data_IF_280878537052
#
_entry.id   IF_280878537052
#
_cell.length_a   1.000
_cell.length_b   1.000
_cell.length_c   1.000
_cell.angle_alpha   90.00
_cell.angle_beta   90.00
_cell.angle_gamma   90.00
#
_symmetry.space_group_name_H-M   'P 1'
#
loop_
_entity.id
_entity.type
_entity.pdbx_description
1 polymer ?
#
# COMPACT_ATOMS: atom_id res chain seq x y z
N UNK A 1 19.58 2.11 7.87
CA UNK A 1 19.75 3.33 9.02
C UNK A 1 18.08 3.59 9.84
N UNK A 2 18.15 3.70 10.94
CA UNK A 2 16.90 3.18 11.85
C UNK A 2 16.41 4.85 11.92
N UNK A 3 17.35 6.03 11.55
CA UNK A 3 16.62 7.20 11.75
C UNK A 3 17.11 8.05 10.58
N UNK A 4 16.16 8.26 9.50
CA UNK A 4 16.20 9.22 8.32
C UNK A 4 15.47 10.85 8.47
N UNK A 5 16.82 11.91 8.97
CA UNK A 5 15.86 13.03 9.25
C UNK A 5 15.54 13.69 7.52
N UNK A 6 15.71 13.20 7.06
CA UNK A 6 15.38 13.34 5.88
C UNK A 6 14.29 12.53 5.01
N UNK A 7 13.52 12.18 5.58
CA UNK A 7 12.49 11.11 5.61
C UNK A 7 10.94 11.76 4.99
N UNK A 8 10.95 13.07 5.41
CA UNK A 8 9.93 13.95 4.93
C UNK A 8 10.15 14.53 3.58
N UNK A 9 11.52 14.63 3.18
CA UNK A 9 11.92 15.58 2.13
C UNK A 9 11.43 14.29 0.98
N UNK A 10 12.05 13.33 1.29
CA UNK A 10 11.97 12.22 0.57
C UNK A 10 10.53 11.52 -0.52
N UNK A 11 9.66 11.36 1.43
CA UNK A 11 8.57 11.72 1.14
C UNK A 11 7.88 12.56 0.07
N UNK A 12 8.30 14.07 -0.12
CA UNK A 12 7.97 14.86 -0.53
C UNK A 12 8.03 14.75 -2.28
N UNK A 13 9.33 14.24 -2.54
CA UNK A 13 9.83 13.75 -3.67
C UNK A 13 9.11 12.70 -4.50
N UNK A 14 8.77 11.49 -3.87
CA UNK A 14 8.00 10.13 -4.20
C UNK A 14 6.72 10.50 -4.40
N UNK A 15 6.02 11.60 -3.66
CA UNK A 15 4.52 12.03 -3.83
C UNK A 15 4.20 13.01 -5.10
N UNK A 16 5.05 13.35 -5.59
CA UNK A 16 5.21 14.47 -6.81
C UNK A 16 4.42 15.85 -6.35
N UNK A 17 3.78 16.12 -6.12
CA UNK A 17 2.37 17.25 -6.10
C UNK A 17 2.11 17.35 -4.57
N UNK A 18 1.86 16.22 -3.62
CA UNK A 18 1.49 16.84 -2.18
C UNK A 18 2.99 15.96 -1.47
N UNK A 19 2.95 16.74 -0.22
CA UNK A 19 3.90 16.15 0.21
C UNK A 19 4.81 16.87 1.71
N UNK A 20 3.11 17.75 2.20
CA UNK A 20 3.54 18.03 3.76
C UNK A 20 3.51 16.75 4.83
N UNK A 21 4.32 17.44 5.88
CA UNK A 21 4.16 16.00 6.69
C UNK A 21 2.76 15.74 7.39
N UNK A 22 1.40 16.96 7.36
CA UNK A 22 0.15 16.21 7.65
C UNK A 22 -0.34 15.36 6.05
N UNK A 23 -0.14 15.26 4.90
CA UNK A 23 -0.29 14.35 3.85
C UNK A 23 0.74 13.15 4.11
N UNK A 24 1.95 13.08 4.91
CA UNK A 24 2.47 12.00 4.92
C UNK A 24 1.95 11.55 6.03
N UNK A 25 1.58 11.96 6.88
CA UNK A 25 0.96 11.46 8.35
C UNK A 25 -0.24 10.90 7.80
N UNK A 26 -1.06 11.46 7.12
CA UNK A 26 -2.29 10.99 6.96
C UNK A 26 -2.07 9.70 6.09
N UNK A 27 -1.48 9.54 4.93
CA UNK A 27 -0.95 8.69 3.82
C UNK A 27 -0.51 7.14 4.93
N UNK A 28 0.41 7.98 5.75
CA UNK A 28 1.09 6.66 6.69
C UNK A 28 0.16 5.88 7.71
N UNK A 29 -0.74 6.58 8.40
CA UNK A 29 -1.50 6.40 9.66
C UNK A 29 -2.84 5.54 8.68
N UNK A 30 -2.99 6.02 7.31
CA UNK A 30 -4.46 5.09 6.24
C UNK A 30 -3.48 3.67 6.20
N UNK A 31 -2.38 4.07 6.13
CA UNK A 31 -1.29 2.42 5.60
C UNK A 31 -1.26 1.52 6.85
N UNK A 32 -1.23 2.40 8.15
CA UNK A 32 -1.05 1.33 9.63
C UNK A 32 -2.57 0.81 10.13
N UNK A 33 -3.48 1.28 9.60
CA UNK A 33 -4.95 1.05 10.19
C UNK A 33 -5.31 -0.16 9.06
N UNK A 34 -4.85 0.05 7.52
CA UNK A 34 -5.01 -1.09 6.46
C UNK A 34 -4.29 -2.13 6.73
N UNK A 35 -2.75 -2.07 7.38
CA UNK A 35 -2.38 -3.12 7.62
C UNK A 35 -2.37 -3.72 8.62
N UNK A 36 -2.90 -3.12 9.74
CA UNK A 36 -3.92 -3.78 10.98
C UNK A 36 -5.25 -4.35 10.53
N UNK A 37 -6.06 -4.00 9.89
CA UNK A 37 -7.07 -4.91 9.30
C UNK A 37 -6.68 -6.06 8.58
N UNK A 38 -5.76 -5.98 7.76
CA UNK A 38 -5.25 -7.10 6.96
C UNK A 38 -4.57 -8.06 7.87
N UNK A 39 -4.18 -7.71 8.66
CA UNK A 39 -3.42 -8.71 9.92
C UNK A 39 -4.56 -9.35 10.43
N UNK A 40 -5.54 -8.40 11.04
CA UNK A 40 -6.43 -9.25 11.88
C UNK A 40 -7.44 -10.49 10.54
N UNK A 41 -7.59 -9.94 9.96
CA UNK A 41 -8.15 -10.70 8.77
C UNK A 41 -7.59 -11.56 7.86
N UNK A 42 -6.24 -11.58 8.43
CA UNK A 42 -5.37 -12.90 7.96
C UNK A 42 -5.30 -13.91 9.08
N UNK A 43 -5.24 -12.99 10.02
CA UNK A 43 -5.52 -14.35 11.15
C UNK A 43 -6.99 -15.27 11.45
N UNK A 44 -8.09 -14.12 10.66
CA UNK A 44 -9.10 -14.94 10.87
C UNK A 44 -9.58 -15.76 9.71
N UNK A 45 -9.14 -15.39 8.64
CA UNK A 45 -8.69 -16.24 7.62
C UNK A 45 -8.10 -17.83 7.82
N UNK A 46 -7.08 -17.48 9.06
CA UNK A 46 -6.25 -19.01 8.76
C UNK A 46 -6.85 -19.97 10.06
N UNK A 47 -7.96 -19.05 10.81
CA UNK A 47 -8.75 -20.05 11.42
C UNK A 47 -10.78 -20.64 11.11
N UNK A 48 -10.44 -19.42 9.82
CA UNK A 48 -11.74 -19.57 9.01
C UNK A 48 -11.82 -19.45 7.85
N UNK A 49 -10.78 -20.23 6.92
CA UNK A 49 -10.55 -19.49 5.23
C UNK A 49 -11.46 -19.28 4.25
N UNK A 50 -13.41 -19.81 4.41
CA UNK A 50 -14.26 -19.40 4.01
C UNK A 50 -14.94 -17.69 3.80
N UNK A 51 -14.13 -17.20 5.29
CA UNK A 51 -14.87 -15.83 5.96
C UNK A 51 -14.42 -14.42 4.47
N UNK A 52 -12.92 -15.42 4.19
CA UNK A 52 -12.65 -14.41 3.53
C UNK A 52 -11.79 -14.44 1.90
N UNK A 53 -11.82 -15.64 2.09
CA UNK A 53 -11.34 -16.41 0.46
C UNK A 53 -10.33 -15.30 -0.50
N UNK A 54 -10.06 -15.38 -1.34
CA UNK A 54 -9.04 -14.40 -2.60
C UNK A 54 -9.28 -12.95 -2.27
N UNK A 55 -10.36 -12.40 -1.15
CA UNK A 55 -10.21 -10.60 -1.06
C UNK A 55 -9.11 -10.41 -0.55
N UNK A 56 -8.55 -10.78 0.83
CA UNK A 56 -7.67 -10.41 1.20
C UNK A 56 -6.55 -10.22 -0.04
N UNK A 57 -6.44 -11.07 -0.63
CA UNK A 57 -5.02 -10.61 -1.41
C UNK A 57 -5.57 -9.50 -2.47
N UNK A 58 -6.93 -9.35 -3.04
CA UNK A 58 -7.13 -8.12 -4.02
C UNK A 58 -6.85 -6.98 -3.02
N UNK A 59 -7.53 -6.60 -1.98
CA UNK A 59 -7.44 -5.81 -1.22
C UNK A 59 -5.83 -5.89 -1.35
N UNK A 60 -4.89 -6.61 -1.30
CA UNK A 60 -3.67 -5.79 -1.04
C UNK A 60 -3.09 -5.39 -2.28
N UNK A 61 -3.28 -5.98 -3.65
CA UNK A 61 -2.89 -5.80 -4.92
C UNK A 61 -3.80 -4.65 -5.07
N UNK A 62 -4.97 -4.05 -4.78
CA UNK A 62 -5.33 -2.38 -4.42
C UNK A 62 -4.99 -1.25 -4.34
N UNK A 63 -4.65 -2.24 -2.65
CA UNK A 63 -4.26 -0.89 -2.43
C UNK A 63 -2.49 -0.67 -2.62
N UNK A 64 -1.41 -1.61 -3.04
CA UNK A 64 -0.35 -1.20 -3.68
C UNK A 64 -0.30 -0.36 -5.37
N UNK A 65 -1.59 -0.89 -5.73
CA UNK A 65 -2.21 0.10 -7.08
C UNK A 65 -2.37 1.58 -6.36
N UNK A 66 -2.95 1.88 -5.08
CA UNK A 66 -3.39 2.73 -4.87
C UNK A 66 -2.02 3.71 -4.34
N UNK A 67 -1.19 3.05 -3.58
CA UNK A 67 -0.04 3.37 -3.35
C UNK A 67 0.91 3.67 -4.34
N UNK A 68 0.86 3.16 -5.32
CA UNK A 68 1.65 3.82 -6.95
C UNK A 68 1.57 4.76 -7.45
N UNK A 69 -0.12 4.73 -7.39
CA UNK A 69 -0.55 6.02 -7.85
C UNK A 69 -0.32 7.78 -7.26
N UNK A 70 -0.12 7.29 -5.68
CA UNK A 70 -0.03 7.94 -4.24
C UNK A 70 1.64 8.93 -4.86
N UNK A 71 2.56 8.02 -4.84
CA UNK A 71 4.32 7.79 -4.62
C UNK A 71 4.52 7.50 -5.76
N UNK A 72 4.28 7.94 -7.21
CA UNK A 72 4.61 7.92 -8.39
C UNK A 72 6.32 7.85 -8.88
N UNK A 73 7.01 8.66 -7.77
CA UNK A 73 7.91 8.49 -7.76
C UNK A 73 9.02 7.72 -6.91
N UNK A 74 8.34 6.75 -5.75
CA UNK A 74 8.68 6.25 -5.30
C UNK A 74 9.36 4.82 -5.85
N UNK A 75 10.96 4.59 -5.89
CA UNK A 75 11.76 3.50 -6.70
C UNK A 75 11.13 2.20 -6.12
N UNK A 76 10.77 1.94 -5.39
CA UNK A 76 10.34 0.47 -4.65
C UNK A 76 8.82 0.11 -5.64
N UNK A 77 8.13 1.27 -5.74
CA UNK A 77 6.70 0.88 -6.43
C UNK A 77 6.82 0.75 -7.95
N UNK A 78 7.79 1.48 -8.40
CA UNK A 78 8.04 1.61 -9.84
C UNK A 78 8.32 -0.02 -10.28
N UNK A 79 9.13 -0.72 -9.87
CA UNK A 79 9.76 -2.63 -9.83
C UNK A 79 8.72 -2.61 -10.38
N UNK A 80 6.93 -2.34 -9.49
CA UNK A 80 6.02 -3.54 -9.02
C UNK A 80 5.09 -3.32 -10.84
N UNK A 81 4.93 -3.69 -11.46
CA UNK A 81 4.63 -3.80 -12.51
C UNK A 81 2.75 -4.24 -13.05
N UNK A 82 1.82 -3.54 -12.53
CA UNK A 82 0.16 -4.13 -12.45
C UNK A 82 0.12 -4.74 -14.60
N UNK A 83 -0.20 -5.79 -14.71
CA UNK A 83 -0.37 -6.19 -16.18
C UNK A 83 -1.72 -6.62 -16.05
N UNK A 84 -3.24 -6.40 -16.65
CA UNK A 84 -4.46 -7.20 -16.73
C UNK A 84 -4.14 -7.96 -17.55
N UNK A 85 -4.60 -9.35 -16.73
CA UNK A 85 -4.87 -10.55 -17.15
C UNK A 85 -6.23 -10.53 -18.48
N UNK A 86 -6.13 -10.65 -19.40
CA UNK A 86 -7.36 -10.68 -19.89
C UNK A 86 -7.66 -12.49 -20.11
N UNK A 87 -8.47 -12.76 -19.47
CA UNK A 87 -8.85 -13.80 -19.47
C UNK A 87 -9.92 -13.78 -21.15
N UNK A 88 -9.14 -14.41 -21.52
CA UNK A 88 -10.42 -15.09 -23.02
C UNK A 88 -10.82 -16.27 -22.44
N UNK A 89 -12.06 -15.91 -22.06
CA UNK A 89 -13.53 -16.72 -21.76
C UNK A 89 -14.54 -16.22 -22.64
#
# INVERSE_FOLDING_TARGET
MWFNKNHLREAKEAASVSGGYFWHFKLAMGEAGFLLLMCIGSVIHAFVPWVLDFKLLQWRINRLKTLKEKLPNDVQLQQVLFIEAHSDD
#
